data_IF_104410500773
#
_entry.id   IF_104410500773
#
_cell.length_a   1.000
_cell.length_b   1.000
_cell.length_c   1.000
_cell.angle_alpha   90.00
_cell.angle_beta   90.00
_cell.angle_gamma   90.00
#
_symmetry.space_group_name_H-M   'P 1'
#
loop_
_entity.id
_entity.type
_entity.pdbx_description
1 polymer ?
#
# COMPACT_ATOMS: atom_id res chain seq x y z
N UNK A 1 15.48 26.57 5.20
CA UNK A 1 14.56 25.64 4.96
C UNK A 1 14.26 24.74 5.83
N UNK A 2 12.72 24.25 6.25
CA UNK A 2 12.30 23.23 7.07
C UNK A 2 12.51 22.41 6.24
N UNK A 3 12.56 21.23 6.43
CA UNK A 3 12.80 19.64 5.91
C UNK A 3 11.14 19.25 5.80
N UNK A 4 11.18 19.11 4.85
CA UNK A 4 9.87 18.46 4.42
C UNK A 4 10.07 16.69 5.13
N UNK A 5 9.29 16.58 5.93
CA UNK A 5 9.00 15.14 6.70
C UNK A 5 8.78 14.44 5.54
N UNK A 6 9.11 13.27 5.32
CA UNK A 6 8.57 12.19 4.12
C UNK A 6 8.82 11.14 4.66
N UNK A 7 7.57 9.56 4.31
CA UNK A 7 7.78 8.81 5.03
C UNK A 7 8.13 7.71 3.22
N UNK A 8 9.19 7.12 3.80
CA UNK A 8 9.43 6.18 2.60
C UNK A 8 8.40 4.85 2.52
N UNK A 9 8.82 4.26 1.50
CA UNK A 9 8.07 3.18 1.11
C UNK A 9 7.67 2.26 2.04
N UNK A 10 8.57 1.82 2.71
CA UNK A 10 8.46 0.67 4.17
C UNK A 10 7.76 1.64 5.25
N UNK A 11 7.58 2.44 5.17
CA UNK A 11 6.95 2.95 6.27
C UNK A 11 5.42 3.22 5.49
N UNK A 12 5.39 3.26 4.39
CA UNK A 12 3.67 3.69 3.71
C UNK A 12 3.26 2.13 3.37
N UNK A 13 3.80 1.23 3.48
CA UNK A 13 3.43 -0.71 3.63
C UNK A 13 3.27 -0.44 4.79
N UNK A 14 4.03 -0.26 5.89
CA UNK A 14 3.55 -0.65 7.30
C UNK A 14 2.26 -0.01 8.08
N UNK A 15 1.97 1.05 6.96
CA UNK A 15 0.76 1.50 7.33
C UNK A 15 -0.59 1.20 6.78
N UNK A 16 0.11 -0.21 5.65
CA UNK A 16 -0.86 -0.60 4.55
C UNK A 16 -1.05 0.22 3.67
N UNK A 17 -0.63 1.45 3.00
CA UNK A 17 -1.07 2.39 2.25
C UNK A 17 -0.41 1.59 0.53
N UNK A 18 0.13 0.85 0.59
CA UNK A 18 0.70 0.42 -0.40
C UNK A 18 -0.55 -0.90 -1.01
N UNK A 19 -0.87 -1.37 0.05
CA UNK A 19 -2.23 -2.77 -0.44
C UNK A 19 -3.75 -1.69 -0.46
N UNK A 20 -3.79 -0.39 -0.65
CA UNK A 20 -5.02 0.23 0.01
C UNK A 20 -4.82 0.85 -1.69
N UNK A 21 -4.10 1.31 -1.99
CA UNK A 21 -3.73 2.04 -3.62
C UNK A 21 -3.84 1.20 -4.68
N UNK A 22 -2.98 -0.28 -4.21
CA UNK A 22 -3.03 -1.20 -5.49
C UNK A 22 -4.91 -1.85 -5.30
N UNK A 23 -5.25 -1.99 -4.34
CA UNK A 23 -6.49 -2.48 -4.46
C UNK A 23 -7.65 -1.51 -5.12
N UNK A 24 -7.40 -0.47 -4.85
CA UNK A 24 -8.43 0.59 -5.11
C UNK A 24 -8.43 1.43 -6.46
N UNK A 25 -7.03 1.71 -6.87
CA UNK A 25 -6.84 2.40 -7.99
C UNK A 25 -6.12 1.64 -9.23
N UNK A 26 -4.92 0.92 -8.66
CA UNK A 26 -4.31 0.20 -9.54
C UNK A 26 -4.18 -1.38 -10.45
N UNK A 27 -4.98 -1.76 -9.17
CA UNK A 27 -5.23 -3.50 -9.49
C UNK A 27 -6.71 -3.49 -10.75
N UNK A 28 -7.84 -2.34 -10.92
CA UNK A 28 -8.42 -2.30 -11.81
C UNK A 28 -7.87 -1.41 -13.24
N UNK A 29 -6.93 -1.19 -13.18
CA UNK A 29 -6.01 -0.58 -14.30
C UNK A 29 -4.68 -1.61 -14.58
N UNK A 30 -5.21 -2.67 -14.34
CA UNK A 30 -3.98 -3.93 -14.50
C UNK A 30 -2.50 -3.86 -13.76
N UNK A 31 -2.54 -2.58 -13.31
CA UNK A 31 -1.36 -2.12 -12.55
C UNK A 31 -1.12 -2.83 -10.80
N UNK A 32 0.14 -2.74 -10.65
CA UNK A 32 0.74 -3.11 -9.12
C UNK A 32 1.99 -2.53 -8.81
N UNK A 33 2.05 -1.75 -7.78
CA UNK A 33 3.11 -1.54 -6.65
C UNK A 33 4.21 -2.30 -5.82
N UNK A 34 5.08 -2.50 -5.81
CA UNK A 34 5.60 -3.30 -4.99
C UNK A 34 6.97 -2.39 -4.32
N UNK A 35 7.30 -2.97 -2.95
CA UNK A 35 8.89 -2.81 -2.51
C UNK A 35 9.46 -4.13 -2.28
N UNK A 36 10.87 -3.71 -2.40
CA UNK A 36 11.46 -4.17 -2.08
C UNK A 36 11.71 -4.24 -0.37
N UNK A 37 11.54 -5.61 0.61
CA UNK A 37 11.61 -5.40 1.68
C UNK A 37 12.62 -4.65 2.66
N UNK A 38 13.89 -5.23 1.54
CA UNK A 38 15.42 -5.06 2.15
C UNK A 38 15.93 -3.67 2.09
N UNK A 39 15.71 -3.17 0.76
CA UNK A 39 16.45 -2.02 0.36
C UNK A 39 14.94 -0.71 0.63
N UNK A 40 13.77 -1.07 0.57
CA UNK A 40 12.84 -0.54 0.88
C UNK A 40 12.67 0.71 -0.76
N UNK A 41 12.79 0.31 -1.40
CA UNK A 41 12.84 0.32 -2.70
C UNK A 41 11.68 0.12 -3.65
N UNK A 42 10.98 0.77 -4.57
CA UNK A 42 9.80 0.48 -5.57
C UNK A 42 10.69 0.50 -6.72
N UNK A 43 10.80 -0.86 -7.69
CA UNK A 43 11.19 -0.45 -9.39
C UNK A 43 10.36 0.37 -10.29
N UNK A 44 9.23 0.68 -9.46
CA UNK A 44 7.77 1.13 -10.31
C UNK A 44 6.34 0.07 -10.18
N UNK A 45 5.56 0.08 -11.41
CA UNK A 45 4.73 -0.80 -11.52
C UNK A 45 4.97 -2.07 -12.36
N UNK A 46 4.33 -2.80 -11.99
CA UNK A 46 4.29 -4.12 -12.44
C UNK A 46 2.85 -4.04 -13.03
N UNK A 47 2.32 -5.11 -14.60
CA UNK A 47 0.99 -4.66 -15.32
C UNK A 47 1.24 -6.68 -15.41
N UNK A 48 -0.31 -6.42 -15.15
CA UNK A 48 -1.39 -7.72 -15.29
C UNK A 48 -1.28 -8.10 -16.77
N UNK A 49 -0.49 -9.35 -16.85
CA UNK A 49 -0.77 -10.33 -18.10
C UNK A 49 -1.93 -10.23 -18.43
N UNK A 50 -3.16 -10.61 -17.92
CA UNK A 50 -4.43 -10.48 -18.34
C UNK A 50 -5.26 -9.44 -18.16
N UNK A 51 -4.75 -8.15 -17.43
CA UNK A 51 -5.62 -6.85 -17.54
C UNK A 51 -5.86 -6.95 -15.80
N UNK A 52 -5.82 -7.28 -15.21
CA UNK A 52 -5.79 -7.42 -13.64
C UNK A 52 -5.39 -8.31 -12.62
N UNK A 53 -5.19 -7.28 -11.69
CA UNK A 53 -4.41 -7.95 -10.29
C UNK A 53 -5.58 -8.17 -8.93
N UNK A 54 -5.58 -8.85 -8.47
CA UNK A 54 -6.77 -9.14 -7.30
C UNK A 54 -5.67 -9.57 -6.03
N UNK A 55 -5.80 -8.74 -4.92
CA UNK A 55 -5.16 -9.76 -3.85
C UNK A 55 -6.19 -10.88 -2.91
N UNK A 56 -5.09 -12.03 -2.57
CA UNK A 56 -5.90 -12.74 -1.86
C UNK A 56 -6.73 -11.93 -0.55
N UNK A 57 -8.09 -12.63 -0.51
CA UNK A 57 -8.91 -12.40 0.86
C UNK A 57 -8.03 -12.08 1.81
N UNK A 58 -7.72 -12.45 1.92
CA UNK A 58 -6.83 -13.05 3.89
C UNK A 58 -5.66 -11.78 3.69
N UNK A 59 -5.14 -11.04 2.64
CA UNK A 59 -4.43 -9.99 2.83
C UNK A 59 -5.54 -8.66 2.98
N UNK A 60 -6.67 -8.82 2.20
CA UNK A 60 -7.61 -7.75 2.41
C UNK A 60 -8.58 -7.67 3.72
N UNK A 61 -8.67 -8.96 4.68
CA UNK A 61 -9.27 -8.84 5.51
C UNK A 61 -8.12 -8.41 6.48
N UNK A 62 -6.78 -8.77 6.64
CA UNK A 62 -5.41 -8.35 7.58
C UNK A 62 -5.53 -6.74 7.39
N UNK A 63 -5.54 -6.29 6.46
CA UNK A 63 -5.75 -4.56 6.08
C UNK A 63 -6.47 -3.91 6.74
N UNK A 64 -7.86 -4.65 6.30
CA UNK A 64 -8.96 -4.35 7.39
C UNK A 64 -8.95 -3.91 8.87
N UNK A 65 -8.08 -5.00 9.59
CA UNK A 65 -8.10 -5.40 10.68
C UNK A 65 -6.97 -4.09 11.26
N UNK A 66 -5.82 -4.01 10.81
CA UNK A 66 -4.90 -2.71 10.73
C UNK A 66 -5.17 -1.11 10.67
N UNK A 67 -6.25 -0.92 9.47
CA UNK A 67 -6.71 0.26 9.48
C UNK A 67 -7.84 0.66 10.25
N UNK A 68 -8.59 -0.45 10.77
CA UNK A 68 -9.37 -0.17 12.12
C UNK A 68 -8.63 0.02 13.19
N UNK A 69 -7.72 -0.36 13.70
CA UNK A 69 -6.72 -0.09 14.94
C UNK A 69 -6.16 1.22 14.80
N UNK A 70 -5.48 1.73 14.00
CA UNK A 70 -4.86 2.73 13.13
C UNK A 70 -6.11 3.98 13.29
N UNK A 71 -6.80 3.91 12.70
CA UNK A 71 -8.46 4.88 12.79
C UNK A 71 -8.32 4.95 14.87
N UNK A 72 -8.70 4.11 15.17
CA UNK A 72 -8.99 4.69 16.38
C UNK A 72 -7.60 5.28 17.23
N UNK A 73 -6.28 5.28 16.83
CA UNK A 73 -5.28 5.36 17.47
C UNK A 73 -4.79 7.15 17.15
N UNK A 74 -5.79 7.40 15.48
CA UNK A 74 -5.36 8.93 15.22
C UNK A 74 -6.36 9.40 14.74
N UNK A 75 -7.83 8.87 15.76
CA UNK A 75 -8.56 9.51 15.68
C UNK A 75 -9.16 10.85 15.95
N UNK A 76 -8.11 12.12 15.60
CA UNK A 76 -8.79 13.39 15.91
C UNK A 76 -8.01 13.99 14.51
N UNK A 77 -9.18 14.04 13.38
CA UNK A 77 -9.47 15.10 12.64
C UNK A 77 -11.08 15.41 12.54
#
# INVERSE_FOLDING_TARGET
MGGCDWLDWNELSALGLIVRINAEILHPLGLAIFRDPASGISAGAMIAPDGKWEYAPDVIEGLRVRLSDHSVKYGHF
#
